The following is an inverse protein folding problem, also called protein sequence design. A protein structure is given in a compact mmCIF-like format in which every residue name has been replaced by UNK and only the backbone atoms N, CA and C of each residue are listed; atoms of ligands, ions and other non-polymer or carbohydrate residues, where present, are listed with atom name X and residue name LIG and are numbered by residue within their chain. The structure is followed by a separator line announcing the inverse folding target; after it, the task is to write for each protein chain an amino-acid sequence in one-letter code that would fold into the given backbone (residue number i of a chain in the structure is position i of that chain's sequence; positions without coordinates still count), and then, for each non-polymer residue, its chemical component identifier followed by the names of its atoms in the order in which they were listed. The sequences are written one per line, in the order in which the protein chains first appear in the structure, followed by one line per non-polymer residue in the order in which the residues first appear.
data_IF_413185419379
#
_entry.id   IF_413185419379
#
_cell.length_a   1.000
_cell.length_b   1.000
_cell.length_c   1.000
_cell.angle_alpha   90.00
_cell.angle_beta   90.00
_cell.angle_gamma   90.00
#
_symmetry.space_group_name_H-M   'P 1'
#
loop_
_entity.id
_entity.type
_entity.pdbx_description
1 polymer ?
#
# COMPACT_ATOMS: atom_id res chain seq x y z
N UNK A 1 -30.80 8.21 16.09
CA UNK A 1 -30.05 7.14 15.51
C UNK A 1 -29.33 7.36 14.29
N UNK A 2 -28.78 8.49 13.81
CA UNK A 2 -27.91 8.69 12.64
C UNK A 2 -26.64 9.59 13.03
N UNK A 3 -26.44 10.06 14.27
CA UNK A 3 -25.17 10.26 14.49
C UNK A 3 -23.77 8.86 14.36
N UNK A 4 -24.45 7.88 14.29
CA UNK A 4 -23.62 6.51 13.88
C UNK A 4 -23.66 6.16 12.84
N UNK A 5 -24.30 6.63 11.91
CA UNK A 5 -24.08 6.40 10.36
C UNK A 5 -23.02 6.90 10.05
N UNK A 6 -22.89 8.53 10.32
CA UNK A 6 -21.75 9.48 9.74
C UNK A 6 -20.57 9.21 10.19
N UNK A 7 -20.47 8.70 11.39
CA UNK A 7 -18.95 8.43 11.65
C UNK A 7 -18.15 7.36 10.88
N UNK A 8 -19.15 6.05 10.83
CA UNK A 8 -18.73 5.21 10.20
C UNK A 8 -18.46 5.22 8.72
N UNK A 9 -19.34 5.95 8.22
CA UNK A 9 -18.77 6.81 6.73
C UNK A 9 -17.31 7.94 6.67
N UNK A 10 -16.69 8.13 7.92
CA UNK A 10 -15.91 9.20 7.65
C UNK A 10 -14.50 8.37 8.12
N UNK A 11 -14.65 7.24 9.01
CA UNK A 11 -13.84 5.74 9.35
C UNK A 11 -13.29 5.27 7.52
N UNK A 12 -14.38 4.68 7.14
CA UNK A 12 -14.21 4.27 5.91
C UNK A 12 -13.56 4.88 5.08
N UNK A 13 -13.75 5.91 4.76
CA UNK A 13 -12.77 7.04 4.47
C UNK A 13 -11.71 6.79 4.52
N UNK A 14 -11.67 7.56 5.94
CA UNK A 14 -9.68 7.49 6.27
C UNK A 14 -9.31 5.63 5.79
N UNK A 15 -10.12 4.90 5.91
CA UNK A 15 -9.62 3.61 5.94
C UNK A 15 -9.04 3.51 4.37
N UNK A 16 -9.76 3.93 3.35
CA UNK A 16 -9.51 4.13 2.33
C UNK A 16 -8.53 4.37 1.48
N UNK A 17 -8.52 6.12 2.11
CA UNK A 17 -7.43 6.61 1.62
C UNK A 17 -6.05 5.93 2.49
N UNK A 18 -5.97 5.34 3.16
CA UNK A 18 -4.72 4.76 4.25
C UNK A 18 -4.56 3.68 3.33
N UNK A 19 -5.51 3.25 2.49
CA UNK A 19 -5.02 2.14 1.87
C UNK A 19 -4.37 2.02 0.54
N UNK A 20 -4.70 3.61 0.37
CA UNK A 20 -4.40 3.75 -1.45
C UNK A 20 -2.72 4.66 -1.01
N UNK A 21 -2.41 5.20 0.67
CA UNK A 21 -1.23 6.34 0.89
C UNK A 21 -0.12 4.76 0.92
N UNK A 22 -0.94 3.56 1.46
CA UNK A 22 0.08 2.26 1.44
C UNK A 22 0.39 2.07 -0.44
N UNK A 23 -0.25 1.97 -0.71
CA UNK A 23 -0.05 1.21 -1.71
C UNK A 23 0.40 2.01 -2.72
N UNK A 24 0.77 3.39 -3.34
CA UNK A 24 1.47 4.10 -4.04
C UNK A 24 3.04 4.08 -2.70
N UNK A 25 3.06 3.73 -1.82
CA UNK A 25 4.14 3.71 -0.93
C UNK A 25 5.07 2.54 -1.57
N UNK A 26 4.52 1.76 -1.74
CA UNK A 26 4.49 0.10 -1.88
C UNK A 26 5.12 -0.03 -3.32
N UNK A 27 4.63 0.43 -4.27
CA UNK A 27 4.47 0.60 -6.27
C UNK A 27 5.99 1.70 -5.96
N UNK A 28 6.24 2.81 -5.09
CA UNK A 28 7.63 3.60 -5.26
C UNK A 28 8.82 2.58 -4.91
N UNK A 29 8.47 1.51 -3.33
CA UNK A 29 9.20 0.94 -3.23
C UNK A 29 9.70 -0.12 -4.40
N UNK A 30 9.00 -0.68 -4.95
CA UNK A 30 9.01 -1.62 -6.15
C UNK A 30 9.72 -0.85 -7.34
N UNK A 31 9.54 0.66 -8.14
CA UNK A 31 9.85 1.31 -8.55
C UNK A 31 11.61 1.42 -8.26
N UNK A 32 11.64 2.08 -7.08
CA UNK A 32 13.07 2.36 -6.89
C UNK A 32 14.22 1.57 -6.65
N UNK A 33 13.73 0.15 -6.58
CA UNK A 33 14.50 -1.28 -7.12
C UNK A 33 14.32 -1.42 -8.30
N UNK A 34 13.59 -1.59 -9.20
CA UNK A 34 13.58 -1.32 -10.42
C UNK A 34 13.27 -2.99 -10.64
N UNK A 35 11.94 -3.65 -9.97
CA UNK A 35 11.52 -4.58 -10.22
C UNK A 35 9.76 -4.48 -10.66
N UNK A 36 9.96 -5.37 -11.87
CA UNK A 36 8.94 -5.84 -12.37
C UNK A 36 7.46 -6.60 -11.78
N UNK A 37 6.79 -6.14 -11.78
CA UNK A 37 5.29 -7.26 -11.00
C UNK A 37 5.65 -8.45 -11.11
N UNK A 38 6.26 -9.00 -11.87
CA UNK A 38 6.50 -10.25 -12.53
C UNK A 38 7.65 -11.34 -11.41
N UNK A 39 8.79 -10.46 -11.49
CA UNK A 39 10.06 -10.52 -10.51
C UNK A 39 9.65 -10.60 -9.25
N UNK A 40 8.50 -9.58 -8.58
CA UNK A 40 8.23 -9.28 -7.52
C UNK A 40 7.16 -10.67 -7.21
N UNK A 41 6.37 -10.70 -7.74
CA UNK A 41 5.18 -11.95 -7.82
C UNK A 41 5.91 -13.47 -7.85
N UNK A 42 7.08 -13.75 -8.20
CA UNK A 42 7.62 -15.17 -8.43
C UNK A 42 8.29 -15.12 -6.94
N UNK A 43 8.80 -14.42 -6.55
CA UNK A 43 9.35 -14.36 -5.45
C UNK A 43 8.54 -14.86 -3.81
N UNK A 44 7.63 -14.01 -4.27
CA UNK A 44 6.89 -13.86 -2.72
C UNK A 44 5.48 -14.96 -2.90
N UNK A 45 4.91 -15.12 -3.91
CA UNK A 45 4.37 -16.49 -4.56
C UNK A 45 2.87 -15.59 -4.31
N UNK A 46 3.07 -14.52 -5.31
CA UNK A 46 1.64 -13.49 -5.41
C UNK A 46 1.33 -13.80 -6.68
N UNK A 47 0.27 -13.18 -7.68
CA UNK A 47 0.24 -12.94 -9.25
C UNK A 47 0.41 -11.49 -9.42
N UNK A 48 1.22 -11.35 -10.37
CA UNK A 48 1.66 -9.47 -10.57
C UNK A 48 -0.11 -8.88 -10.80
N UNK A 49 -1.17 -8.84 -10.59
CA UNK A 49 -2.33 -8.62 -10.93
C UNK A 49 -3.04 -8.10 -9.65
N UNK A 50 -2.59 -9.03 -8.83
CA UNK A 50 -2.49 -8.61 -7.28
C UNK A 50 -1.86 -7.87 -6.76
N UNK A 51 -0.20 -7.80 -6.90
CA UNK A 51 0.33 -6.89 -6.80
C UNK A 51 0.04 -5.29 -6.90
N UNK A 52 -0.47 -5.48 -8.55
CA UNK A 52 -0.81 -3.96 -9.44
C UNK A 52 -2.03 -4.16 -8.41
N UNK A 53 -2.77 -4.53 -8.14
CA UNK A 53 -4.13 -4.13 -7.23
C UNK A 53 -3.69 -3.36 -5.75
N UNK A 54 -3.02 -4.35 -5.29
CA UNK A 54 -2.38 -3.37 -3.65
C UNK A 54 -1.90 -2.01 -4.20
N UNK A 55 -0.57 -2.18 -4.89
CA UNK A 55 -0.72 -0.78 -5.29
C UNK A 55 -0.76 0.05 -5.70
N UNK A 56 -2.26 -0.18 -6.63
CA UNK A 56 -3.59 0.96 -6.75
C UNK A 56 -4.05 1.35 -5.48
N UNK A 57 -3.59 0.65 -4.32
CA UNK A 57 -4.31 0.68 -2.72
C UNK A 57 -6.35 0.28 -3.28
N UNK A 58 -6.86 0.07 -4.22
CA UNK A 58 -8.35 -0.33 -4.54
C UNK A 58 -8.87 -1.45 -4.41
N UNK A 59 -7.43 -2.22 -3.54
CA UNK A 59 -7.75 -3.58 -3.25
C UNK A 59 -8.07 -3.93 -1.25
N UNK A 60 -8.97 -4.81 -0.83
CA UNK A 60 -8.57 -5.15 0.48
C UNK A 60 -7.92 -6.46 0.04
N UNK A 61 -6.81 -6.26 0.89
CA UNK A 61 -5.69 -7.52 0.65
C UNK A 61 -5.48 -7.33 2.64
N UNK A 62 -5.17 -9.34 2.63
CA UNK A 62 -4.56 -9.63 3.79
C UNK A 62 -3.07 -8.73 4.43
N UNK A 63 -3.52 -8.47 5.83
CA UNK A 63 -2.01 -7.99 6.04
C UNK A 63 -0.62 -9.04 5.93
N UNK A 64 -0.82 -10.64 6.01
CA UNK A 64 0.10 -11.20 5.68
C UNK A 64 0.56 -11.18 4.43
N UNK A 65 -0.24 -10.30 3.17
CA UNK A 65 0.47 -10.33 2.14
C UNK A 65 1.35 -8.84 2.20
N UNK A 66 0.90 -8.23 2.45
CA UNK A 66 1.63 -6.87 3.63
C UNK A 66 2.68 -7.36 3.84
N UNK A 67 2.78 -8.68 4.80
CA UNK A 67 4.02 -8.70 5.35
C UNK A 67 4.66 -8.85 4.45
N UNK A 68 4.20 -9.82 3.59
CA UNK A 68 5.16 -10.68 2.19
C UNK A 68 6.28 -9.38 1.49
N UNK A 69 5.30 -8.21 1.39
CA UNK A 69 5.91 -7.50 0.83
C UNK A 69 6.58 -6.35 1.12
N UNK A 70 6.64 -6.32 2.46
CA UNK A 70 7.46 -5.43 3.59
C UNK A 70 9.07 -6.37 3.76
N UNK A 71 8.54 -7.59 3.89
CA UNK A 71 10.08 -7.98 3.81
C UNK A 71 10.79 -8.23 2.64
N UNK A 72 10.28 -8.67 1.34
CA UNK A 72 10.80 -8.59 -0.16
C UNK A 72 11.07 -7.03 -0.25
N UNK A 73 10.47 -5.95 0.10
CA UNK A 73 11.25 -4.60 -0.13
C UNK A 73 11.83 -4.05 1.40
N UNK A 74 12.06 -4.64 2.40
CA UNK A 74 13.11 -4.69 3.43
C UNK A 74 13.01 -2.88 4.17
N UNK A 75 11.32 -3.12 4.18
CA UNK A 75 10.47 -2.44 4.25
C UNK A 75 10.42 -2.44 5.73
N UNK A 76 10.26 -1.29 6.71
CA UNK A 76 9.74 -1.21 8.13
C UNK A 76 8.48 -1.25 7.94
N UNK A 77 7.17 -2.45 8.16
CA UNK A 77 6.05 -2.37 8.50
C UNK A 77 5.68 -0.81 9.08
N UNK A 78 6.24 -0.47 10.39
CA UNK A 78 6.03 0.72 10.63
C UNK A 78 5.88 2.39 9.73
N UNK A 79 6.85 2.09 8.97
CA UNK A 79 7.38 2.92 7.85
C UNK A 79 6.20 3.30 6.45
N UNK A 80 5.79 1.48 6.41
CA UNK A 80 4.38 1.44 5.29
C UNK A 80 2.98 2.35 6.01
N UNK A 81 3.45 2.13 6.87
CA UNK A 81 1.68 2.23 7.93
C UNK A 81 1.58 3.97 7.94
N UNK A 82 2.92 4.23 8.34
CA UNK A 82 3.14 6.10 8.25
C UNK A 82 3.10 6.67 6.74
N UNK A 83 2.99 6.19 5.89
CA UNK A 83 2.35 6.34 4.24
C UNK A 83 1.18 7.43 4.56
N UNK A 84 1.89 8.20 4.25
CA UNK A 84 0.56 9.22 4.16
C UNK A 84 -0.14 9.73 2.84
N UNK A 85 -1.37 10.34 2.86
CA UNK A 85 -1.36 11.18 1.30
C UNK A 85 -0.42 12.40 0.64
N UNK A 86 0.29 12.73 1.60
CA UNK A 86 1.04 13.61 1.21
C UNK A 86 2.39 13.13 0.02
N UNK A 87 2.08 13.04 -0.94
CA UNK A 87 3.17 13.52 -1.64
C UNK A 87 4.19 15.00 -1.41
N UNK A 88 4.82 14.84 -0.74
CA UNK A 88 5.76 15.60 -0.25
C UNK A 88 7.00 15.74 -0.02
N UNK A 89 7.76 15.80 -1.33
CA UNK A 89 9.44 15.54 -0.80
C UNK A 89 10.20 13.98 -1.61
N UNK A 90 9.58 14.12 -3.06
CA UNK A 90 11.12 13.54 -3.93
C UNK A 90 11.13 14.80 -4.59
N UNK A 91 11.27 15.77 -4.42
CA UNK A 91 11.85 16.70 -5.73
C UNK A 91 12.95 17.78 -4.34
N UNK A 92 13.97 17.74 -4.27
CA UNK A 92 15.08 18.39 -3.83
C UNK A 92 15.97 17.80 -3.43
N UNK A 93 17.07 18.19 -4.84
CA UNK A 93 18.30 17.95 -5.29
C UNK A 93 19.81 16.42 -4.22
#
# INVERSE_FOLDING_TARGET
MHKRKEHDLEFEQRVKAKLQAIGRYLYALRHSREKSLKAVGKSIKMSPALISKIEKGGHNFKLTQLFRLAKYYKASIKDIFKADNETDHLSAK
#
